data_IF_699178465243
#
_entry.id   IF_699178465243
#
_cell.length_a   1.000
_cell.length_b   1.000
_cell.length_c   1.000
_cell.angle_alpha   90.00
_cell.angle_beta   90.00
_cell.angle_gamma   90.00
#
_symmetry.space_group_name_H-M   'P 1'
#
loop_
_entity.id
_entity.type
_entity.pdbx_description
1 polymer ?
#
# COMPACT_ATOMS: atom_id res chain seq x y z
N UNK A 1 3.92 -26.57 -4.10
CA UNK A 1 4.52 -25.43 -3.68
C UNK A 1 3.67 -24.24 -3.11
N UNK A 2 4.08 -23.64 -2.11
CA UNK A 2 3.61 -22.52 -1.15
C UNK A 2 3.74 -21.65 -2.07
N UNK A 3 2.53 -20.92 -1.98
CA UNK A 3 2.04 -19.37 -3.12
C UNK A 3 2.30 -18.08 -2.15
N UNK A 4 2.59 -17.20 -2.34
CA UNK A 4 1.92 -16.05 -1.63
C UNK A 4 0.86 -15.01 -2.30
N UNK A 5 -0.12 -14.51 -1.76
CA UNK A 5 -0.40 -13.62 -2.82
C UNK A 5 -0.88 -12.67 -1.84
N UNK A 6 -0.27 -11.36 -2.48
CA UNK A 6 -0.02 -9.94 -2.27
C UNK A 6 -0.91 -9.04 -3.08
N UNK A 7 -2.03 -8.08 -2.16
CA UNK A 7 -3.05 -7.70 -2.44
C UNK A 7 -3.06 -6.25 -2.06
N UNK A 8 -3.39 -5.11 -2.86
CA UNK A 8 -3.73 -4.34 -2.41
C UNK A 8 -5.34 -4.10 -1.67
N UNK A 9 -5.63 -3.35 -0.69
CA UNK A 9 -7.09 -3.19 -0.63
C UNK A 9 -8.04 -2.49 -1.24
N UNK A 10 -7.75 -0.77 -1.32
CA UNK A 10 -8.89 0.00 -1.31
C UNK A 10 -8.57 -0.16 -3.27
N UNK A 11 -9.98 -0.39 -3.90
CA UNK A 11 -10.20 -0.53 -5.47
C UNK A 11 -9.54 -1.72 -5.78
N UNK A 12 -8.93 -3.17 -5.39
CA UNK A 12 -9.01 -3.92 -5.25
C UNK A 12 -9.32 -5.10 -4.38
N UNK A 13 -9.28 -5.26 -3.04
CA UNK A 13 -9.33 -6.48 -2.38
C UNK A 13 -11.08 -5.59 -2.05
N UNK A 14 -11.33 -4.27 -1.78
CA UNK A 14 -12.99 -3.56 -1.37
C UNK A 14 -12.80 -3.48 -2.72
N UNK A 15 -14.18 -3.72 -3.52
CA UNK A 15 -14.60 -2.72 -4.53
C UNK A 15 -16.27 -2.46 -3.65
N UNK A 16 -16.66 -3.42 -3.21
CA UNK A 16 -17.81 -3.28 -2.88
C UNK A 16 -18.39 -4.45 -1.80
N UNK A 17 -19.47 -4.31 -0.94
CA UNK A 17 -19.78 -5.40 0.48
C UNK A 17 -19.96 -6.78 -0.44
N UNK A 18 -20.50 -6.93 -1.55
CA UNK A 18 -20.57 -8.12 -2.19
C UNK A 18 -18.88 -8.84 -2.70
N UNK A 19 -17.94 -7.78 -3.30
CA UNK A 19 -17.16 -8.41 -3.92
C UNK A 19 -16.06 -8.79 -2.66
N UNK A 20 -16.15 -7.88 -1.49
CA UNK A 20 -15.08 -8.40 -0.07
C UNK A 20 -15.49 -9.81 0.07
N UNK A 21 -16.88 -10.38 -0.05
CA UNK A 21 -17.34 -10.69 0.45
C UNK A 21 -17.00 -12.30 -0.11
N UNK A 22 -17.05 -12.59 -1.64
CA UNK A 22 -16.28 -13.17 -2.48
C UNK A 22 -14.75 -13.47 -1.79
N UNK A 23 -14.16 -12.40 -2.57
CA UNK A 23 -12.56 -12.42 -1.89
C UNK A 23 -12.26 -12.95 -0.40
N UNK A 24 -12.63 -12.21 0.58
CA UNK A 24 -12.31 -12.87 1.80
C UNK A 24 -12.84 -14.85 1.78
N UNK A 25 -13.93 -15.35 1.59
CA UNK A 25 -14.02 -16.60 1.23
C UNK A 25 -12.74 -17.62 0.15
N UNK A 26 -12.53 -16.74 -0.64
CA UNK A 26 -11.37 -17.00 -1.91
C UNK A 26 -10.12 -16.90 -0.77
N UNK A 27 -9.65 -16.26 -0.29
CA UNK A 27 -8.39 -15.81 0.32
C UNK A 27 -8.69 -16.57 1.75
N UNK A 28 -9.88 -17.30 2.78
CA UNK A 28 -10.10 -17.96 3.18
C UNK A 28 -9.52 -19.62 2.87
N UNK A 29 -10.18 -20.02 1.44
CA UNK A 29 -9.89 -21.20 0.79
C UNK A 29 -8.06 -21.58 0.49
N UNK A 30 -7.57 -20.29 -0.30
CA UNK A 30 -6.29 -20.25 -0.36
C UNK A 30 -5.42 -20.51 0.76
N UNK A 31 -5.78 -19.80 2.07
CA UNK A 31 -4.88 -20.13 2.82
C UNK A 31 -4.72 -21.65 3.71
N UNK A 32 -6.14 -22.33 3.57
CA UNK A 32 -6.19 -23.61 3.76
C UNK A 32 -5.69 -24.53 2.90
N UNK A 33 -4.89 -24.03 2.11
CA UNK A 33 -3.95 -24.56 1.09
C UNK A 33 -2.52 -24.12 1.83
N UNK A 34 -2.00 -24.09 3.16
CA UNK A 34 -0.89 -23.59 3.44
C UNK A 34 -0.20 -22.55 2.43
N UNK A 35 -0.58 -22.11 1.53
CA UNK A 35 -0.17 -20.18 1.09
C UNK A 35 -0.26 -19.13 2.24
N UNK A 36 0.12 -18.28 1.63
CA UNK A 36 0.44 -17.30 2.37
C UNK A 36 -0.60 -15.54 1.57
N UNK A 37 -1.24 -15.10 2.71
CA UNK A 37 -1.73 -14.06 1.92
C UNK A 37 -1.61 -12.68 3.06
N UNK A 38 -1.56 -11.84 1.92
CA UNK A 38 -0.70 -10.18 2.42
C UNK A 38 -1.70 -9.18 2.00
N UNK A 39 -1.78 -8.51 3.13
CA UNK A 39 -2.46 -7.17 2.80
C UNK A 39 -1.31 -5.63 2.16
N UNK A 40 -1.19 -5.30 1.49
CA UNK A 40 -0.18 -4.34 1.14
C UNK A 40 -1.08 -2.74 0.83
N UNK A 41 -1.32 -2.31 1.97
CA UNK A 41 -2.40 -0.62 1.88
C UNK A 41 -1.31 0.42 2.05
N UNK A 42 -2.11 1.36 1.49
CA UNK A 42 -1.29 2.74 1.87
C UNK A 42 -2.53 3.41 3.10
N UNK A 43 -3.01 2.55 3.45
CA UNK A 43 -3.56 2.98 5.24
C UNK A 43 -3.37 2.49 6.07
N UNK A 44 -3.17 3.44 6.83
CA UNK A 44 -2.52 3.42 8.53
C UNK A 44 -3.36 1.81 9.18
N UNK A 45 -2.23 1.68 10.22
CA UNK A 45 -2.89 0.73 10.86
C UNK A 45 -4.44 0.97 11.57
N UNK A 46 -4.86 2.08 11.92
CA UNK A 46 -6.01 2.11 12.96
C UNK A 46 -6.85 2.19 11.67
N UNK A 47 -6.91 3.04 10.71
CA UNK A 47 -7.74 3.21 9.87
C UNK A 47 -8.18 1.67 8.57
N UNK A 48 -6.73 0.77 8.51
CA UNK A 48 -7.15 -0.79 7.99
C UNK A 48 -7.59 -1.66 9.59
N UNK A 49 -7.30 -1.35 10.38
CA UNK A 49 -8.18 -2.63 11.39
C UNK A 49 -9.12 -2.52 11.50
N UNK A 50 -10.01 -0.72 11.19
CA UNK A 50 -11.61 -0.34 11.78
C UNK A 50 -11.98 -1.36 10.66
N UNK A 51 -11.29 -1.35 9.18
CA UNK A 51 -12.08 -2.47 8.34
C UNK A 51 -11.85 -3.58 8.49
N UNK A 52 -10.79 -4.11 8.25
CA UNK A 52 -10.47 -5.21 8.81
C UNK A 52 -11.24 -5.82 10.27
N UNK A 53 -11.63 -5.44 10.85
CA UNK A 53 -12.56 -5.59 12.03
C UNK A 53 -14.03 -5.64 11.44
N UNK A 54 -14.60 -4.66 10.83
CA UNK A 54 -16.17 -4.96 9.97
C UNK A 54 -16.26 -5.63 9.42
N UNK A 55 -15.22 -6.38 8.36
CA UNK A 55 -15.56 -7.53 7.64
C UNK A 55 -14.79 -8.49 8.04
N UNK A 56 -14.18 -9.05 9.50
CA UNK A 56 -13.49 -9.90 9.72
C UNK A 56 -12.75 -10.85 8.71
N UNK A 57 -12.02 -9.73 8.34
CA UNK A 57 -10.51 -9.85 7.28
C UNK A 57 -9.07 -10.83 8.26
N UNK A 58 -9.00 -11.62 7.68
CA UNK A 58 -7.49 -12.13 7.77
C UNK A 58 -6.58 -12.23 6.76
N UNK A 59 -5.25 -12.12 7.43
CA UNK A 59 -4.24 -12.17 6.42
C UNK A 59 -2.63 -12.97 7.59
N UNK A 60 -1.74 -13.68 6.78
CA UNK A 60 -0.33 -14.04 7.65
C UNK A 60 0.55 -12.80 7.95
N UNK A 61 0.58 -11.54 6.64
CA UNK A 61 1.35 -10.34 6.71
C UNK A 61 0.00 -9.01 6.50
N UNK A 62 0.69 -7.94 6.83
CA UNK A 62 0.38 -7.01 6.77
C UNK A 62 1.16 -5.80 6.68
N UNK A 63 1.28 -5.08 5.51
CA UNK A 63 1.89 -4.21 5.27
C UNK A 63 1.14 -3.04 4.85
N UNK A 64 0.91 -1.41 5.83
CA UNK A 64 0.59 -0.61 6.31
C UNK A 64 1.36 0.72 5.66
N UNK A 65 1.10 1.79 5.39
CA UNK A 65 1.28 2.85 4.95
C UNK A 65 2.35 2.92 3.56
N UNK A 66 1.96 2.37 2.66
CA UNK A 66 2.68 2.01 1.33
C UNK A 66 3.63 0.81 1.75
N UNK A 67 4.02 0.30 2.67
CA UNK A 67 5.36 -0.48 2.88
C UNK A 67 6.17 0.14 4.31
N UNK A 68 5.66 1.48 4.35
CA UNK A 68 6.50 2.08 5.84
C UNK A 68 6.07 0.90 6.43
N UNK A 69 5.20 0.14 7.09
CA UNK A 69 5.40 -0.56 8.26
C UNK A 69 5.12 -2.26 7.82
N UNK A 70 5.25 -2.72 8.37
CA UNK A 70 5.36 -4.51 8.52
C UNK A 70 4.86 -4.93 9.67
N UNK A 71 3.55 -6.03 9.47
CA UNK A 71 3.62 -6.49 10.93
C UNK A 71 3.32 -8.33 10.38
N UNK A 72 3.21 -8.62 11.19
CA UNK A 72 3.10 -10.45 11.26
C UNK A 72 1.59 -10.62 11.73
N UNK A 73 0.77 -12.20 11.62
CA UNK A 73 -0.38 -12.58 11.41
C UNK A 73 -1.19 -12.07 13.10
N UNK A 74 0.30 -11.95 14.19
CA UNK A 74 -0.62 -11.20 15.65
C UNK A 74 -0.04 -9.94 15.94
N UNK A 75 -0.22 -9.02 14.40
CA UNK A 75 -0.14 -7.40 14.62
C UNK A 75 1.81 -7.17 15.13
N UNK A 76 2.39 -8.32 15.39
CA UNK A 76 3.59 -8.05 15.78
C UNK A 76 4.60 -7.08 14.89
N UNK A 77 5.52 -6.10 14.64
CA UNK A 77 5.72 -5.46 14.32
C UNK A 77 6.85 -5.88 13.47
N UNK A 78 7.79 -6.20 12.32
CA UNK A 78 8.61 -6.99 12.01
C UNK A 78 9.59 -6.06 11.29
N UNK A 79 8.96 -4.71 10.71
CA UNK A 79 10.02 -3.25 10.11
C UNK A 79 9.31 -2.22 10.03
N UNK A 80 9.73 -0.86 10.67
CA UNK A 80 8.98 -0.32 10.29
C UNK A 80 10.17 1.30 10.15
N UNK A 81 9.85 1.99 8.73
CA UNK A 81 10.89 2.65 8.45
C UNK A 81 9.60 4.30 8.49
N UNK A 82 10.46 4.99 9.33
CA UNK A 82 10.15 6.25 9.29
C UNK A 82 11.03 7.79 8.48
N UNK A 83 10.36 8.30 8.30
CA UNK A 83 10.72 9.63 7.33
C UNK A 83 11.82 10.49 8.17
N UNK A 84 12.86 11.02 7.82
CA UNK A 84 13.59 11.71 8.69
C UNK A 84 13.33 13.04 9.09
N UNK A 85 13.38 13.14 10.04
CA UNK A 85 13.33 14.37 10.84
C UNK A 85 13.24 15.91 10.41
N UNK A 86 14.98 16.01 9.73
CA UNK A 86 14.93 17.04 8.95
C UNK A 86 14.51 17.19 7.60
N UNK A 87 14.45 16.10 6.70
CA UNK A 87 13.94 16.07 5.55
C UNK A 87 12.36 16.74 5.60
N UNK A 88 11.57 16.32 6.81
CA UNK A 88 9.87 16.59 7.30
C UNK A 88 9.82 17.96 7.32
N UNK A 89 10.91 18.50 8.09
CA UNK A 89 11.18 19.81 8.18
C UNK A 89 11.03 20.93 6.86
N UNK A 90 11.78 20.53 5.84
CA UNK A 90 12.01 20.75 4.72
C UNK A 90 10.85 20.32 3.93
N UNK A 91 9.62 19.31 3.80
CA UNK A 91 8.83 19.19 3.39
C UNK A 91 7.46 19.93 3.59
N UNK A 92 7.57 19.89 4.77
CA UNK A 92 6.34 20.97 5.50
C UNK A 92 6.19 22.34 4.82
N UNK A 93 7.43 22.62 4.36
CA UNK A 93 7.51 24.37 3.79
C UNK A 93 7.03 24.39 2.12
N UNK A 94 7.54 22.89 1.71
CA UNK A 94 6.98 22.63 -0.39
C UNK A 94 5.55 21.80 0.13
N UNK A 95 4.93 21.28 1.06
CA UNK A 95 3.68 21.35 1.21
C UNK A 95 2.53 22.70 1.04
N UNK A 96 3.02 23.28 1.45
CA UNK A 96 1.92 24.15 1.10
C UNK A 96 0.57 23.84 2.20
N UNK A 97 0.62 23.86 3.43
CA UNK A 97 0.06 23.10 3.95
C UNK A 97 -1.23 23.89 4.72
N UNK A 98 -0.92 25.16 4.48
CA UNK A 98 -2.41 26.53 4.37
C UNK A 98 -3.35 26.01 3.08
N UNK A 99 -2.63 25.81 2.10
CA UNK A 99 -3.62 25.09 1.17
C UNK A 99 -4.03 24.03 0.80
N UNK A 100 -3.97 23.25 2.19
CA UNK A 100 -4.62 21.85 1.93
C UNK A 100 -5.36 21.96 2.73
N UNK A 101 -6.73 20.83 1.87
CA UNK A 101 -8.04 20.66 2.29
C UNK A 101 -7.79 19.95 3.24
N UNK A 102 -7.15 19.65 3.81
CA UNK A 102 -6.90 18.31 4.66
C UNK A 102 -5.35 17.77 4.78
N UNK A 103 -4.75 18.07 5.90
CA UNK A 103 -3.76 17.16 6.05
C UNK A 103 -3.58 16.39 7.05
N UNK A 104 -2.88 15.37 7.60
CA UNK A 104 -2.15 14.74 8.85
C UNK A 104 -1.20 13.84 8.22
N UNK A 105 -0.34 13.83 9.72
CA UNK A 105 0.62 12.62 9.55
C UNK A 105 0.52 11.26 10.28
N UNK A 106 1.07 10.14 10.00
CA UNK A 106 0.73 8.40 10.69
C UNK A 106 2.34 8.33 11.46
N UNK A 107 2.06 8.10 12.38
CA UNK A 107 3.19 7.02 13.12
C UNK A 107 2.42 5.33 13.51
N UNK A 108 3.57 5.01 14.38
CA UNK A 108 2.69 3.86 14.94
C UNK A 108 1.94 3.85 15.77
N UNK A 109 1.65 5.07 16.79
CA UNK A 109 0.99 5.39 17.74
C UNK A 109 -0.21 5.98 17.33
N UNK A 110 -0.43 6.37 16.20
CA UNK A 110 -1.45 7.09 15.88
C UNK A 110 -1.41 7.37 14.48
N UNK A 111 -2.55 7.29 14.12
CA UNK A 111 -3.13 6.79 12.55
C UNK A 111 -3.56 8.51 11.97
N UNK A 112 -3.26 9.11 13.09
CA UNK A 112 -3.93 10.97 12.30
C UNK A 112 -2.99 11.83 13.85
N UNK A 113 -1.80 12.16 13.53
CA UNK A 113 -1.11 13.32 14.20
C UNK A 113 -0.27 14.19 13.78
N UNK A 114 0.30 15.10 13.72
CA UNK A 114 0.71 16.12 13.11
C UNK A 114 1.95 16.66 12.94
N UNK A 115 2.94 17.11 12.48
CA UNK A 115 4.42 17.44 11.94
C UNK A 115 5.27 17.99 13.33
N UNK A 116 4.55 17.64 14.49
CA UNK A 116 5.26 17.84 15.38
C UNK A 116 5.81 16.43 16.09
N UNK A 117 5.05 15.10 16.17
CA UNK A 117 5.25 14.25 16.31
C UNK A 117 6.16 13.49 15.79
N UNK A 118 7.12 12.71 16.52
CA UNK A 118 8.37 11.70 15.80
C UNK A 118 7.94 10.73 14.95
N UNK A 119 8.60 9.96 14.89
CA UNK A 119 9.11 8.58 13.73
C UNK A 119 7.51 8.56 12.89
N UNK A 120 7.50 9.78 12.01
CA UNK A 120 6.29 9.79 11.16
C UNK A 120 7.16 8.78 10.25
N UNK A 121 6.01 8.15 9.51
CA UNK A 121 5.87 6.72 8.89
C UNK A 121 5.31 7.09 7.30
N UNK A 122 4.30 8.17 7.54
CA UNK A 122 3.47 8.43 6.69
C UNK A 122 2.88 10.25 6.74
N UNK A 123 3.31 11.16 5.80
CA UNK A 123 2.06 12.25 5.47
C UNK A 123 1.03 12.13 4.66
N UNK A 124 0.37 12.40 4.29
CA UNK A 124 -0.61 12.72 3.97
C UNK A 124 -1.23 14.18 3.80
N UNK A 125 -1.81 14.28 2.17
CA UNK A 125 -2.17 16.07 2.22
C UNK A 125 -3.05 15.78 0.80
N UNK A 126 -4.53 16.72 1.30
CA UNK A 126 -5.34 16.66 0.55
C UNK A 126 -5.44 18.39 -0.11
N UNK A 127 -5.61 18.34 -1.29
CA UNK A 127 -6.00 19.37 -2.10
C UNK A 127 -6.70 19.58 -3.22
N UNK A 128 -7.03 21.03 -3.62
CA UNK A 128 -7.78 20.69 -4.73
C UNK A 128 -7.08 20.05 -6.01
N UNK A 129 -7.44 19.07 -6.95
CA UNK A 129 -6.63 18.40 -8.44
C UNK A 129 -5.32 18.77 -8.90
N UNK A 130 -5.49 19.90 -9.30
CA UNK A 130 -4.32 20.77 -10.14
C UNK A 130 -3.32 20.99 -9.21
N UNK A 131 -3.22 21.59 -7.86
CA UNK A 131 -2.43 21.58 -6.74
C UNK A 131 -1.84 20.66 -6.20
N UNK A 132 -2.51 19.28 -5.87
CA UNK A 132 -2.39 18.07 -5.64
C UNK A 132 -1.26 17.20 -6.80
N UNK A 133 -1.16 17.59 -8.00
CA UNK A 133 -0.57 17.21 -9.10
C UNK A 133 1.11 18.52 -9.12
N UNK A 134 0.72 19.24 -8.83
CA UNK A 134 2.04 20.07 -8.91
C UNK A 134 3.11 20.07 -7.28
N UNK A 135 2.07 19.80 -6.34
CA UNK A 135 2.69 19.36 -5.33
C UNK A 135 3.20 17.92 -5.31
N UNK A 136 2.67 17.12 -6.05
CA UNK A 136 3.65 15.43 -6.20
C UNK A 136 4.19 15.89 -6.79
N UNK A 137 4.67 16.61 -8.23
CA UNK A 137 6.02 16.42 -8.94
C UNK A 137 6.85 17.32 -8.40
N UNK A 138 6.61 18.51 -7.41
CA UNK A 138 7.41 18.95 -6.77
C UNK A 138 8.21 18.53 -5.75
N UNK A 139 7.80 17.62 -5.06
CA UNK A 139 8.42 16.60 -4.08
C UNK A 139 9.08 15.71 -4.47
N UNK A 140 8.34 15.15 -5.24
CA UNK A 140 9.12 14.05 -6.38
C UNK A 140 10.82 14.59 -6.97
N UNK A 141 10.16 15.48 -7.67
CA UNK A 141 11.79 16.43 -7.86
C UNK A 141 12.87 16.70 -7.27
N UNK A 142 12.07 17.12 -5.83
CA UNK A 142 13.24 17.95 -4.88
C UNK A 142 13.46 16.73 -3.66
N UNK A 143 12.76 15.85 -3.64
CA UNK A 143 13.09 15.01 -2.44
C UNK A 143 12.79 13.40 -2.61
N UNK A 144 13.46 13.20 -4.06
CA UNK A 144 13.38 11.50 -4.65
C UNK A 144 14.26 10.98 -3.55
N UNK A 145 15.62 11.50 -3.28
CA UNK A 145 16.73 10.68 -2.81
C UNK A 145 16.40 10.56 -1.24
N UNK A 146 15.16 11.47 -0.63
CA UNK A 146 14.91 10.96 0.88
C UNK A 146 13.64 10.12 0.95
N UNK A 147 12.45 10.28 -0.07
CA UNK A 147 10.74 10.08 0.15
C UNK A 147 10.48 9.36 -1.23
N UNK A 148 9.65 8.72 -1.44
CA UNK A 148 8.38 8.36 -2.18
C UNK A 148 7.23 9.06 -1.81
N UNK A 149 6.60 9.86 -3.44
CA UNK A 149 5.56 10.61 -2.83
C UNK A 149 4.44 9.89 -3.95
N UNK A 150 3.60 9.38 -3.45
CA UNK A 150 2.17 9.11 -4.37
C UNK A 150 1.26 9.89 -4.82
N UNK A 151 1.06 10.11 -5.51
CA UNK A 151 -0.84 10.96 -5.97
C UNK A 151 -1.84 9.78 -6.15
N UNK A 152 -2.79 9.80 -4.83
CA UNK A 152 -3.67 9.20 -4.82
C UNK A 152 -4.79 9.76 -4.53
N UNK A 153 -5.99 9.07 -4.71
CA UNK A 153 -7.78 9.55 -4.68
C UNK A 153 -7.66 10.32 -5.88
N UNK A 154 -7.03 10.85 -6.62
CA UNK A 154 -7.20 12.01 -7.66
C UNK A 154 -7.00 13.06 -7.55
N UNK A 155 -6.72 13.22 -6.20
CA UNK A 155 -6.53 14.88 -5.45
C UNK A 155 -5.69 14.87 -3.74
N UNK A 156 -4.67 13.78 -3.53
CA UNK A 156 -3.60 14.20 -2.54
C UNK A 156 -2.47 13.36 -2.83
N UNK A 157 -1.58 13.60 -2.04
CA UNK A 157 -0.68 13.06 -2.18
C UNK A 157 -0.14 12.32 -0.72
N UNK A 158 0.59 10.74 -0.88
CA UNK A 158 1.41 10.57 0.45
C UNK A 158 2.57 10.26 0.50
N UNK A 159 3.19 10.62 1.17
CA UNK A 159 4.40 10.60 1.56
C UNK A 159 5.36 10.04 2.08
N UNK A 160 6.33 9.08 2.13
CA UNK A 160 6.70 7.71 3.11
C UNK A 160 8.25 7.61 2.46
N UNK A 161 9.13 7.08 3.61
CA UNK A 161 10.96 6.84 3.80
C UNK A 161 10.81 6.08 1.75
N UNK A 162 11.91 6.78 1.37
CA UNK A 162 12.12 6.39 0.15
C UNK A 162 12.95 4.84 0.61
N UNK A 163 13.49 4.33 1.66
CA UNK A 163 13.95 3.28 2.04
C UNK A 163 12.86 1.89 1.91
N UNK A 164 11.87 2.41 1.88
CA UNK A 164 10.87 1.56 1.41
C UNK A 164 9.94 1.68 0.63
N UNK A 165 9.14 0.25 -0.29
CA UNK A 165 7.75 0.73 -0.83
C UNK A 165 6.96 -0.83 -0.86
N UNK A 166 5.78 -0.47 -1.41
CA UNK A 166 5.24 -1.74 -0.62
C UNK A 166 6.33 -3.45 -1.86
N UNK A 167 6.72 -2.47 -2.57
CA UNK A 167 7.51 -3.95 -3.29
C UNK A 167 8.79 -4.35 -1.95
N UNK A 168 9.30 -3.69 -1.86
CA UNK A 168 10.51 -3.83 -0.75
C UNK A 168 10.13 -4.41 0.41
N UNK A 169 9.04 -3.95 0.66
CA UNK A 169 8.31 -4.81 1.93
C UNK A 169 7.59 -6.43 1.88
N UNK A 170 7.15 -6.07 0.39
CA UNK A 170 6.90 -7.77 0.26
C UNK A 170 8.33 -8.63 0.34
N UNK A 171 9.63 -7.98 -0.41
CA UNK A 171 10.60 -8.79 -0.40
C UNK A 171 11.06 -9.15 0.78
N UNK A 172 10.96 -8.52 1.99
CA UNK A 172 11.18 -9.02 3.51
C UNK A 172 10.67 -9.60 3.91
N UNK A 173 9.60 -10.40 3.38
CA UNK A 173 8.00 -11.21 3.81
C UNK A 173 8.93 -12.50 2.98
N UNK A 174 9.10 -12.33 1.92
CA UNK A 174 9.48 -13.49 1.17
C UNK A 174 11.19 -13.90 1.69
N UNK A 175 11.75 -12.84 2.05
CA UNK A 175 13.19 -13.72 2.55
C UNK A 175 12.92 -14.60 4.09
N UNK A 176 11.70 -13.79 4.77
CA UNK A 176 11.46 -14.74 6.21
C UNK A 176 11.00 -16.12 5.50
N UNK A 177 10.40 -16.08 4.72
CA UNK A 177 9.10 -17.45 4.34
C UNK A 177 9.77 -18.31 3.09
N UNK A 178 10.84 -17.96 2.45
CA UNK A 178 12.09 -18.38 1.64
C UNK A 178 11.07 -19.34 0.69
N UNK A 179 9.76 -18.45 -0.32
CA UNK A 179 9.45 -18.89 -1.06
C UNK A 179 10.01 -18.76 -2.35
N UNK A 180 10.06 -19.19 -3.42
CA UNK A 180 10.45 -18.59 -4.75
C UNK A 180 9.60 -17.60 -5.46
N UNK A 181 10.48 -16.82 -5.80
CA UNK A 181 9.49 -15.24 -6.90
C UNK A 181 8.44 -15.74 -7.92
N UNK A 182 9.10 -16.86 -8.26
CA UNK A 182 8.03 -17.56 -9.31
C UNK A 182 6.27 -17.97 -9.05
N UNK A 183 6.39 -18.26 -7.66
CA UNK A 183 5.35 -18.22 -6.67
C UNK A 183 4.34 -17.29 -5.56
N UNK A 184 4.95 -16.02 -5.95
CA UNK A 184 4.88 -14.82 -5.55
C UNK A 184 4.05 -13.75 -6.62
N UNK A 185 2.64 -13.85 -6.36
CA UNK A 185 1.30 -12.88 -7.17
C UNK A 185 1.38 -11.98 -6.53
N UNK A 186 0.92 -11.02 -7.09
CA UNK A 186 0.84 -9.17 -7.00
C UNK A 186 -0.52 -8.73 -7.35
N UNK A 187 -1.24 -8.47 -6.95
CA UNK A 187 -2.50 -7.57 -7.42
C UNK A 187 -3.32 -6.48 -7.24
N UNK A 188 -3.10 -5.00 -7.40
CA UNK A 188 -3.42 -4.07 -7.25
C UNK A 188 -3.88 -2.82 -8.48
N UNK A 189 -4.03 -1.78 -8.13
CA UNK A 189 -4.89 -0.75 -8.83
C UNK A 189 -3.96 1.09 -9.36
N UNK A 190 -3.44 1.39 -8.34
CA UNK A 190 -2.51 2.39 -8.10
C UNK A 190 -1.22 2.30 -8.52
N UNK A 191 -0.86 3.91 -8.60
CA UNK A 191 0.57 4.08 -8.54
C UNK A 191 1.90 3.64 -7.47
N UNK A 192 1.22 3.19 -6.40
CA UNK A 192 1.84 3.07 -5.55
C UNK A 192 2.01 1.04 -5.56
N UNK A 193 1.40 0.63 -6.39
CA UNK A 193 1.55 -0.91 -6.58
C UNK A 193 2.55 -1.15 -8.10
N UNK A 194 3.01 -0.24 -8.60
CA UNK A 194 3.67 -0.44 -9.53
C UNK A 194 4.85 -1.24 -9.39
N UNK A 195 5.34 -0.86 -8.41
CA UNK A 195 6.92 -2.19 -8.56
C UNK A 195 6.63 -3.38 -7.99
N UNK A 196 5.64 -3.55 -6.99
CA UNK A 196 4.94 -4.87 -6.62
C UNK A 196 4.79 -5.59 -8.11
N UNK A 197 3.68 -5.06 -9.10
CA UNK A 197 3.59 -5.59 -10.05
C UNK A 197 4.11 -6.38 -10.92
N UNK A 198 5.04 -4.85 -11.08
CA UNK A 198 6.79 -5.12 -12.04
C UNK A 198 7.49 -6.62 -11.54
N UNK A 199 7.60 -6.12 -10.01
CA UNK A 199 8.86 -7.48 -9.30
C UNK A 199 8.53 -8.75 -9.28
N UNK A 200 7.06 -8.93 -9.14
CA UNK A 200 6.59 -10.25 -8.80
C UNK A 200 5.57 -10.57 -10.48
N UNK A 201 5.07 -11.53 -10.29
CA UNK A 201 3.56 -12.15 -11.19
C UNK A 201 2.49 -10.96 -11.00
N UNK A 202 2.80 -10.35 -11.31
CA UNK A 202 1.65 -8.80 -11.07
C UNK A 202 0.45 -8.95 -12.05
N UNK A 203 -0.98 -8.58 -11.37
CA UNK A 203 -1.92 -8.36 -12.16
C UNK A 203 -2.25 -7.14 -11.49
N UNK A 204 -3.71 -6.63 -12.63
CA UNK A 204 -4.05 -5.47 -12.62
C UNK A 204 -5.72 -5.72 -12.35
N UNK A 205 -6.11 -4.60 -11.97
CA UNK A 205 -7.41 -4.57 -11.70
C UNK A 205 -8.32 -4.06 -13.05
N UNK A 206 -9.16 -4.46 -13.79
CA UNK A 206 -9.38 -3.36 -14.67
C UNK A 206 -9.92 -2.15 -14.76
N UNK A 207 -10.45 -1.40 -13.55
CA UNK A 207 -10.00 -0.01 -13.10
C UNK A 207 -8.85 1.03 -12.86
N UNK A 208 -7.55 -0.23 -12.79
CA UNK A 208 -6.31 0.15 -12.81
C UNK A 208 -5.79 1.80 -13.42
N UNK A 209 -4.89 2.48 -12.61
CA UNK A 209 -3.82 3.89 -13.45
C UNK A 209 -3.59 3.29 -14.73
N UNK A 210 -3.75 4.26 -16.05
CA UNK A 210 -3.17 3.76 -17.02
C UNK A 210 -2.00 3.11 -17.14
N UNK A 211 -1.12 3.72 -15.97
CA UNK A 211 0.37 3.34 -16.20
C UNK A 211 0.42 1.39 -15.67
N UNK A 212 -0.01 1.78 -14.84
CA UNK A 212 -0.17 0.02 -14.29
C UNK A 212 -1.22 -0.99 -15.34
N UNK A 213 -1.80 -0.46 -16.38
CA UNK A 213 -2.51 -1.27 -17.38
C UNK A 213 -1.29 -1.69 -18.38
N UNK A 214 -0.56 -0.66 -18.92
CA UNK A 214 0.53 -1.08 -19.55
C UNK A 214 1.66 -1.70 -19.17
N UNK A 215 1.70 -2.30 -17.87
CA UNK A 215 3.05 -2.81 -17.19
C UNK A 215 2.20 -4.06 -17.25
N UNK A 216 1.00 -4.39 -16.75
CA UNK A 216 -0.01 -5.65 -16.53
C UNK A 216 0.73 -6.97 -18.02
N UNK A 217 0.65 -5.92 -19.12
CA UNK A 217 0.33 -6.97 -20.37
C UNK A 217 -0.47 -8.22 -20.30
N UNK A 218 -1.64 -7.44 -19.99
CA UNK A 218 -2.85 -8.41 -20.19
C UNK A 218 -3.36 -9.41 -18.99
N UNK A 219 -2.42 -8.94 -18.23
CA UNK A 219 -2.78 -10.24 -16.38
C UNK A 219 -4.11 -9.07 -16.19
N UNK A 220 -5.38 -8.55 -16.49
CA UNK A 220 -6.15 -8.03 -15.72
C UNK A 220 -7.21 -9.03 -15.41
N UNK A 221 -7.76 -8.80 -14.45
CA UNK A 221 -8.66 -9.54 -13.67
C UNK A 221 -9.84 -8.47 -12.73
N UNK A 222 -10.86 -9.07 -12.51
CA UNK A 222 -11.97 -8.09 -12.30
C UNK A 222 -12.12 -8.15 -10.74
N UNK A 223 -10.93 -9.51 -10.11
CA UNK A 223 -11.36 -9.08 -8.36
C UNK A 223 -10.28 -10.24 -8.09
N UNK A 224 -10.12 -10.18 -6.85
CA UNK A 224 -8.67 -11.21 -6.24
C UNK A 224 -9.51 -12.66 -6.12
N UNK A 225 -10.66 -12.84 -5.97
CA UNK A 225 -11.25 -14.20 -6.01
C UNK A 225 -10.71 -14.68 -7.77
N UNK A 226 -10.81 -13.70 -8.77
CA UNK A 226 -10.66 -14.36 -10.03
C UNK A 226 -9.04 -14.45 -9.88
N UNK A 227 -8.23 -13.97 -9.38
CA UNK A 227 -7.00 -14.12 -9.53
C UNK A 227 -6.76 -15.69 -8.70
N UNK A 228 -6.92 -15.90 -7.83
CA UNK A 228 -6.90 -17.31 -6.52
C UNK A 228 -7.20 -17.78 -7.99
N UNK A 229 -8.25 -18.22 -8.38
CA UNK A 229 -8.78 -19.47 -9.13
C UNK A 229 -7.72 -19.58 -10.82
N UNK A 230 -6.80 -18.47 -11.18
CA UNK A 230 -6.05 -18.71 -11.86
C UNK A 230 -4.58 -19.35 -11.57
N UNK A 231 -4.51 -18.94 -10.39
CA UNK A 231 -2.39 -19.33 -9.58
C UNK A 231 -2.75 -20.49 -8.73
#
# INVERSE_FOLDING_TARGET
>A
MRKILVSDYDQTFYLNDEDIEKNKKSVENFRKQENIFIFATGRSYFDFMNKAEQYKLKWDYLIINHGATILDKNNNIISNYTIDNDVIKNIKKDLEIEEAIKYFCCNLENSRTNFNDKDLTKIHAKYEKNKAEQINSLINKKYAEFVNCYFVSGNAVEIISNKTCKSNAIEEIVQIEKVNRENIFTIGDGYSDIEMIKNYNGYCMEKSVQELLKICNGKIVKSVSELIEKI
#
